data_IF_275057010168
#
_entry.id   IF_275057010168
#
_cell.length_a   1.000
_cell.length_b   1.000
_cell.length_c   1.000
_cell.angle_alpha   90.00
_cell.angle_beta   90.00
_cell.angle_gamma   90.00
#
_symmetry.space_group_name_H-M   'P 1'
#
loop_
_entity.id
_entity.type
_entity.pdbx_description
1 polymer ?
#
# COMPACT_ATOMS: atom_id res chain seq x y z
N UNK A 1 24.52 5.26 -16.77
CA UNK A 1 25.31 3.86 -17.24
C UNK A 1 26.53 3.45 -16.29
N UNK A 2 27.61 3.27 -15.69
CA UNK A 2 28.48 3.43 -14.96
C UNK A 2 28.03 3.21 -13.15
N UNK A 3 27.44 3.99 -12.80
CA UNK A 3 26.76 3.98 -11.61
C UNK A 3 25.26 3.00 -11.54
N UNK A 4 24.79 3.20 -12.85
CA UNK A 4 23.48 2.32 -12.46
C UNK A 4 23.86 1.05 -12.41
N UNK A 5 24.98 0.20 -13.23
CA UNK A 5 25.74 -0.63 -13.45
C UNK A 5 25.73 -1.18 -12.43
N UNK A 6 26.83 -0.26 -11.58
CA UNK A 6 27.24 -0.71 -10.23
C UNK A 6 26.48 -1.37 -9.31
N UNK A 7 25.22 0.00 -9.05
CA UNK A 7 24.47 -0.54 -8.34
C UNK A 7 23.42 -1.60 -8.89
N UNK A 8 23.42 -2.31 -9.69
CA UNK A 8 22.29 -3.46 -10.05
C UNK A 8 23.15 -4.37 -9.76
N UNK A 9 24.61 -4.67 -9.52
CA UNK A 9 25.35 -5.10 -9.30
C UNK A 9 25.49 -6.04 -8.17
N UNK A 10 25.24 -4.29 -7.26
CA UNK A 10 25.44 -4.86 -5.65
C UNK A 10 24.07 -5.57 -5.51
N UNK A 11 22.78 -4.72 -6.04
CA UNK A 11 21.63 -5.82 -5.63
C UNK A 11 21.43 -6.73 -5.98
N UNK A 12 22.17 -7.08 -7.20
CA UNK A 12 22.25 -8.56 -7.56
C UNK A 12 22.88 -9.16 -6.36
N UNK A 13 23.81 -9.14 -6.00
CA UNK A 13 24.92 -9.71 -5.10
C UNK A 13 23.88 -10.24 -3.79
N UNK A 14 23.55 -9.05 -3.29
CA UNK A 14 22.43 -8.80 -1.81
C UNK A 14 21.20 -9.50 -2.02
N UNK A 15 20.71 -9.73 -2.99
CA UNK A 15 19.53 -10.80 -3.86
C UNK A 15 19.92 -12.17 -3.32
N UNK A 16 21.18 -12.68 -3.86
CA UNK A 16 21.65 -14.18 -3.85
C UNK A 16 22.17 -14.60 -2.48
N UNK A 17 21.76 -13.84 -1.80
CA UNK A 17 23.04 -13.29 -0.42
C UNK A 17 24.37 -14.01 -0.15
N UNK A 18 24.92 -13.00 -1.21
CA UNK A 18 26.25 -13.39 -1.37
C UNK A 18 26.67 -11.92 -0.55
N UNK A 19 27.16 -12.66 1.11
CA UNK A 19 27.79 -12.17 2.06
C UNK A 19 29.41 -11.68 1.82
N UNK A 20 29.68 -11.85 0.72
CA UNK A 20 31.36 -11.65 0.49
C UNK A 20 31.07 -10.14 -0.05
N UNK A 21 31.04 -9.04 1.17
CA UNK A 21 31.53 -7.85 1.08
C UNK A 21 32.41 -7.60 0.17
N UNK A 22 33.81 -7.97 -0.15
CA UNK A 22 34.49 -7.68 -0.97
C UNK A 22 34.08 -7.77 -2.44
N UNK A 23 33.52 -8.93 -2.90
CA UNK A 23 32.79 -8.92 -4.37
C UNK A 23 31.88 -7.97 -4.29
N UNK A 24 30.86 -7.24 -3.55
CA UNK A 24 30.10 -5.91 -3.89
C UNK A 24 31.14 -4.48 -3.94
N UNK A 25 31.97 -4.69 -3.49
CA UNK A 25 33.22 -3.58 -3.80
C UNK A 25 33.48 -3.40 -4.74
N UNK A 26 34.27 -4.68 -5.36
CA UNK A 26 35.02 -4.75 -6.78
C UNK A 26 33.56 -4.28 -7.81
N UNK A 27 32.01 -3.95 -7.55
CA UNK A 27 31.64 -3.72 -8.78
C UNK A 27 31.66 -2.23 -8.76
N UNK A 28 32.64 -1.17 -7.82
CA UNK A 28 32.47 0.07 -7.92
C UNK A 28 32.34 0.83 -6.54
N UNK A 29 32.98 1.84 -6.52
CA UNK A 29 33.13 2.93 -5.48
C UNK A 29 31.50 3.35 -5.60
N UNK A 30 30.74 3.05 -3.82
CA UNK A 30 29.87 3.71 -3.45
C UNK A 30 29.85 5.73 -3.10
N UNK A 31 29.72 6.20 -3.88
CA UNK A 31 30.09 7.64 -3.50
C UNK A 31 29.08 8.78 -2.90
N UNK A 32 27.52 8.28 -3.52
CA UNK A 32 26.49 9.18 -3.70
C UNK A 32 25.72 8.76 -2.41
N UNK A 33 24.94 9.76 -1.71
CA UNK A 33 24.45 9.48 -0.64
C UNK A 33 23.19 8.69 -1.11
N UNK A 34 22.62 8.67 -2.97
CA UNK A 34 21.49 8.17 -3.41
C UNK A 34 21.88 6.97 -3.90
N UNK A 35 23.28 6.81 -4.16
CA UNK A 35 23.51 4.94 -3.78
C UNK A 35 23.65 4.51 -2.69
N UNK A 36 23.87 5.25 -1.48
CA UNK A 36 23.75 4.23 -0.40
C UNK A 36 22.50 4.35 -0.01
N UNK A 37 21.26 5.00 -0.23
CA UNK A 37 20.00 4.98 0.14
C UNK A 37 19.27 3.93 -0.94
N UNK A 38 19.60 3.74 -1.75
CA UNK A 38 18.92 2.71 -2.90
C UNK A 38 19.56 1.01 -2.20
N UNK A 39 20.80 1.69 -1.84
CA UNK A 39 21.20 -0.21 -1.54
C UNK A 39 20.86 -0.44 0.11
N UNK A 40 20.55 0.54 0.83
CA UNK A 40 19.76 0.08 2.22
C UNK A 40 18.78 -0.39 2.27
N UNK A 41 17.56 0.29 1.26
CA UNK A 41 16.26 0.16 1.38
C UNK A 41 16.24 -1.12 0.43
N UNK A 42 16.96 -1.31 -0.28
CA UNK A 42 16.75 -2.71 -0.98
C UNK A 42 17.41 -3.93 -0.38
N UNK A 43 18.11 -3.56 0.36
CA UNK A 43 18.71 -4.24 1.33
C UNK A 43 17.38 -4.94 2.36
N UNK A 44 16.75 -3.93 3.10
CA UNK A 44 15.30 -4.01 3.97
C UNK A 44 14.28 -4.56 3.32
N UNK A 45 13.94 -4.59 1.93
CA UNK A 45 12.85 -4.73 1.33
C UNK A 45 13.20 -6.52 1.08
N UNK A 46 14.09 -6.50 0.51
CA UNK A 46 14.71 -8.67 -0.31
C UNK A 46 14.83 -9.17 0.76
N UNK A 47 15.13 -8.61 2.47
CA UNK A 47 15.32 -9.20 3.34
C UNK A 47 13.67 -9.50 4.56
N UNK A 48 13.00 -8.63 3.65
CA UNK A 48 11.70 -8.60 4.74
C UNK A 48 11.05 -9.68 5.19
N UNK A 49 11.42 -10.98 4.79
CA UNK A 49 11.37 -12.07 5.72
C UNK A 49 12.35 -12.89 6.21
N UNK A 50 13.18 -12.84 5.37
CA UNK A 50 14.31 -13.50 6.11
C UNK A 50 15.57 -12.73 6.15
N UNK A 51 15.37 -12.71 7.92
CA UNK A 51 15.85 -11.81 8.54
C UNK A 51 17.34 -12.37 8.84
N UNK A 52 18.23 -11.48 8.75
CA UNK A 52 19.79 -12.27 8.84
C UNK A 52 20.50 -12.10 10.16
N UNK A 53 20.79 -12.49 10.70
CA UNK A 53 21.88 -12.73 11.84
C UNK A 53 22.45 -11.38 11.86
N UNK A 54 22.71 -10.51 13.17
CA UNK A 54 22.78 -8.85 13.44
C UNK A 54 24.52 -9.17 12.92
N UNK A 55 25.47 -10.58 13.08
CA UNK A 55 26.44 -10.33 12.39
C UNK A 55 26.94 -10.42 11.27
N UNK A 56 25.91 -11.15 10.20
CA UNK A 56 25.86 -11.39 8.59
C UNK A 56 27.06 -9.91 8.26
N UNK A 57 27.49 -10.12 7.44
CA UNK A 57 28.32 -9.07 6.88
C UNK A 57 27.42 -7.80 5.88
N UNK A 58 26.57 -8.99 5.28
CA UNK A 58 25.19 -7.79 4.39
C UNK A 58 24.74 -6.51 5.37
N UNK A 59 24.37 -7.15 6.99
CA UNK A 59 23.82 -6.59 8.14
C UNK A 59 24.85 -5.39 8.48
N UNK A 60 26.18 -5.76 8.52
CA UNK A 60 27.43 -4.77 8.43
C UNK A 60 27.40 -3.93 7.61
N UNK A 61 27.15 -4.50 6.25
CA UNK A 61 27.87 -3.35 5.22
C UNK A 61 26.87 -2.24 5.31
N UNK A 62 25.30 -2.45 5.40
CA UNK A 62 24.31 -1.27 5.05
C UNK A 62 24.29 -0.73 6.79
N UNK A 63 24.94 -1.35 7.81
CA UNK A 63 25.02 -0.08 9.28
C UNK A 63 25.91 0.91 8.75
N UNK A 64 27.73 0.11 8.14
CA UNK A 64 28.57 1.06 7.50
C UNK A 64 27.93 2.51 6.13
N UNK A 65 27.27 1.69 5.88
CA UNK A 65 26.49 2.48 4.83
C UNK A 65 25.69 3.87 5.17
N UNK A 66 24.72 3.29 6.78
CA UNK A 66 24.22 4.49 7.50
C UNK A 66 25.18 5.45 8.20
N UNK A 67 26.40 4.64 8.60
CA UNK A 67 26.81 5.21 9.89
C UNK A 67 27.90 6.10 8.99
N UNK A 68 27.76 6.13 7.70
CA UNK A 68 28.83 6.84 6.78
C UNK A 68 28.02 8.10 6.05
N UNK A 69 26.94 8.24 6.40
CA UNK A 69 26.21 8.81 5.60
C UNK A 69 25.50 10.39 6.71
N UNK A 70 25.96 11.50 6.67
CA UNK A 70 25.05 12.80 7.15
C UNK A 70 23.66 12.09 7.40
N UNK A 71 23.47 11.68 8.79
CA UNK A 71 21.79 12.31 8.68
C UNK A 71 21.31 13.00 9.32
N UNK A 72 21.92 14.10 9.73
CA UNK A 72 21.28 15.73 10.37
C UNK A 72 20.34 16.29 9.36
N UNK A 73 20.77 16.45 7.66
CA UNK A 73 19.58 16.89 7.28
C UNK A 73 18.37 15.90 7.44
N UNK A 74 17.08 16.43 7.70
CA UNK A 74 15.46 15.45 7.58
C UNK A 74 15.35 15.12 6.19
N UNK A 75 15.81 15.39 5.01
CA UNK A 75 15.51 14.77 3.74
C UNK A 75 15.85 13.58 3.70
N UNK A 76 17.76 13.30 4.19
CA UNK A 76 18.51 12.51 3.50
C UNK A 76 18.31 10.96 4.77
N UNK A 77 17.91 11.82 5.76
CA UNK A 77 17.37 10.50 7.09
C UNK A 77 16.45 9.80 6.42
N UNK A 78 15.19 10.79 6.49
CA UNK A 78 13.91 10.10 5.96
C UNK A 78 13.98 9.00 4.59
N UNK A 79 14.87 9.15 4.07
CA UNK A 79 14.84 8.69 2.43
C UNK A 79 15.92 7.61 2.94
N UNK A 80 16.81 7.19 3.89
CA UNK A 80 17.85 6.25 4.39
C UNK A 80 16.64 5.19 4.88
N UNK A 81 15.75 6.13 6.13
CA UNK A 81 15.71 5.20 7.34
C UNK A 81 13.92 4.12 7.31
N UNK A 82 13.14 5.08 6.18
CA UNK A 82 12.03 4.90 6.37
C UNK A 82 11.74 3.19 5.65
N UNK A 83 12.63 2.66 5.41
CA UNK A 83 12.75 1.48 5.03
C UNK A 83 12.80 0.06 6.22
N UNK A 84 13.43 0.99 7.30
CA UNK A 84 13.48 0.02 8.71
C UNK A 84 12.13 -0.33 9.01
N UNK A 85 11.29 0.57 8.63
CA UNK A 85 9.55 0.32 9.22
C UNK A 85 8.94 -0.96 8.75
N UNK A 86 9.54 -1.66 7.88
CA UNK A 86 9.21 -2.68 7.05
C UNK A 86 10.18 -4.11 7.77
N UNK A 87 11.18 -3.78 8.36
CA UNK A 87 11.90 -5.04 9.03
C UNK A 87 12.26 -5.02 10.24
N UNK A 88 11.43 -5.73 11.51
CA UNK A 88 11.41 -5.73 12.70
C UNK A 88 12.34 -5.76 13.29
N UNK A 89 14.06 -6.04 12.86
CA UNK A 89 15.10 -6.54 13.37
C UNK A 89 16.15 -5.03 13.05
N UNK A 90 15.43 -4.13 12.33
CA UNK A 90 16.25 -3.15 12.39
C UNK A 90 16.87 -2.38 13.35
N UNK A 91 16.04 -2.26 14.23
CA UNK A 91 16.79 -1.45 15.73
C UNK A 91 18.00 -2.38 16.08
N UNK A 92 17.80 -3.57 15.85
CA UNK A 92 19.21 -4.88 16.29
C UNK A 92 20.41 -4.73 15.23
N UNK A 93 19.82 -3.81 14.14
CA UNK A 93 21.04 -3.83 13.24
C UNK A 93 21.22 -2.36 13.16
N UNK A 94 20.79 -1.44 13.32
CA UNK A 94 21.27 -0.21 13.61
C UNK A 94 21.84 0.82 14.60
N UNK A 95 22.08 0.44 15.61
CA UNK A 95 22.14 0.77 17.04
C UNK A 95 22.64 2.17 17.33
N UNK A 96 23.27 2.78 15.70
CA UNK A 96 23.40 4.28 16.17
C UNK A 96 22.44 5.00 15.67
N UNK A 97 21.27 4.89 15.01
CA UNK A 97 20.30 5.98 14.84
C UNK A 97 19.55 6.02 15.87
N UNK A 98 19.91 5.57 17.17
CA UNK A 98 19.28 5.45 18.37
C UNK A 98 17.89 6.77 18.45
N UNK A 99 18.52 7.70 18.37
CA UNK A 99 17.99 9.41 18.80
C UNK A 99 16.86 9.39 17.97
N UNK A 100 16.67 8.81 16.60
CA UNK A 100 15.83 8.71 15.65
C UNK A 100 14.64 7.68 15.58
N UNK A 101 14.77 6.66 15.98
CA UNK A 101 13.49 5.89 16.04
C UNK A 101 12.26 6.05 16.09
N UNK A 102 11.87 7.09 17.41
CA UNK A 102 10.48 7.56 17.06
C UNK A 102 10.29 7.98 16.04
N UNK A 103 11.03 8.68 15.39
CA UNK A 103 10.68 9.51 13.40
C UNK A 103 10.49 7.93 12.70
N UNK A 104 11.02 7.24 13.05
CA UNK A 104 11.82 6.13 12.22
C UNK A 104 10.24 4.88 11.84
N UNK A 105 9.97 4.88 13.59
CA UNK A 105 8.81 3.94 13.56
C UNK A 105 7.32 4.60 13.45
N UNK A 106 7.21 5.62 13.51
CA UNK A 106 5.73 6.50 13.48
C UNK A 106 5.20 7.09 12.04
N UNK A 107 4.39 5.72 11.87
CA UNK A 107 3.47 6.02 10.19
C UNK A 107 2.90 7.38 10.17
N UNK A 108 3.20 7.93 8.78
CA UNK A 108 2.43 8.99 8.95
C UNK A 108 2.10 8.88 7.09
N UNK A 109 0.80 9.45 6.88
CA UNK A 109 0.42 9.36 5.45
C UNK A 109 1.31 9.88 4.65
N UNK A 110 1.65 10.86 4.47
CA UNK A 110 3.28 11.11 3.84
C UNK A 110 4.30 10.06 3.95
N UNK A 111 4.28 9.66 4.75
CA UNK A 111 5.96 8.71 5.10
C UNK A 111 5.52 7.24 4.41
N UNK A 112 4.10 7.07 4.71
CA UNK A 112 3.27 5.62 4.09
C UNK A 112 3.36 5.61 2.23
N UNK A 113 2.98 6.98 1.95
CA UNK A 113 3.02 7.74 0.37
C UNK A 113 4.23 7.21 -0.32
N UNK A 114 5.25 7.77 0.63
CA UNK A 114 6.48 7.96 -0.14
C UNK A 114 7.26 6.41 0.46
N UNK A 115 7.06 5.30 0.90
CA UNK A 115 7.41 4.18 0.82
C UNK A 115 6.55 3.32 -0.16
N UNK A 116 5.26 3.56 0.37
CA UNK A 116 4.50 2.48 -0.82
C UNK A 116 4.47 2.78 -2.43
N UNK A 117 5.07 4.02 -2.68
CA UNK A 117 5.24 4.58 -4.29
C UNK A 117 6.49 4.13 -4.26
N UNK A 118 7.47 3.99 -3.83
CA UNK A 118 8.88 3.76 -3.98
C UNK A 118 8.58 2.06 -3.94
N UNK A 119 8.30 0.89 -3.44
CA UNK A 119 7.91 -0.13 -3.27
C UNK A 119 7.08 -0.69 -5.08
N UNK A 120 6.13 0.32 -5.00
CA UNK A 120 5.42 -0.04 -6.57
C UNK A 120 6.02 -0.34 -7.57
N UNK A 121 6.63 1.27 -7.70
CA UNK A 121 7.23 1.82 -8.82
C UNK A 121 8.92 1.32 -9.28
N UNK A 122 9.38 0.34 -7.74
CA UNK A 122 11.01 0.02 -8.24
C UNK A 122 10.41 -1.46 -9.03
N UNK A 123 11.38 -1.60 -10.06
CA UNK A 123 11.24 -3.01 -10.96
C UNK A 123 12.24 -4.04 -10.94
N UNK A 124 13.47 -3.33 -9.55
CA UNK A 124 14.12 -4.19 -9.04
C UNK A 124 13.16 -5.27 -8.29
N UNK A 125 12.46 -5.20 -7.91
CA UNK A 125 11.52 -5.57 -6.84
C UNK A 125 10.45 -6.78 -7.62
N UNK A 126 10.67 -7.90 -7.22
CA UNK A 126 9.53 -9.10 -7.49
C UNK A 126 8.35 -8.90 -7.05
N UNK A 127 7.37 -9.49 -7.56
CA UNK A 127 6.05 -9.59 -7.30
C UNK A 127 5.70 -9.53 -5.86
N UNK A 128 6.39 -10.86 -5.10
CA UNK A 128 6.84 -11.60 -4.01
C UNK A 128 7.17 -10.47 -2.97
N UNK A 129 8.25 -9.86 -3.18
CA UNK A 129 8.78 -8.65 -2.44
C UNK A 129 8.22 -7.65 -1.98
N UNK A 130 7.21 -7.32 -3.09
CA UNK A 130 6.56 -5.98 -3.11
C UNK A 130 5.20 -6.49 -2.15
N UNK A 131 4.46 -7.52 -2.49
CA UNK A 131 3.26 -7.59 -1.38
C UNK A 131 3.64 -8.20 -0.53
N UNK A 132 5.15 -8.56 0.11
CA UNK A 132 5.40 -8.31 1.42
C UNK A 132 5.83 -7.23 2.04
N UNK A 133 6.66 -6.64 1.51
CA UNK A 133 6.45 -5.35 1.83
C UNK A 133 5.55 -4.50 2.55
N UNK A 134 4.66 -4.90 1.42
CA UNK A 134 3.29 -4.08 1.43
C UNK A 134 2.47 -4.61 2.89
N UNK A 135 2.53 -6.16 3.10
CA UNK A 135 2.30 -6.63 3.76
C UNK A 135 2.65 -6.38 5.30
N UNK A 136 3.72 -5.89 5.47
CA UNK A 136 4.50 -5.67 6.90
C UNK A 136 4.02 -3.78 6.83
N UNK A 137 3.84 -3.09 6.26
CA UNK A 137 3.52 -1.72 6.41
C UNK A 137 2.27 -1.67 6.45
N UNK A 138 1.56 -2.44 5.96
CA UNK A 138 -0.13 -2.89 6.85
C UNK A 138 0.02 -2.57 8.20
N UNK A 139 0.69 -3.89 8.34
CA UNK A 139 0.70 -4.80 9.82
C UNK A 139 1.76 -3.22 10.75
N UNK A 140 2.34 -2.28 10.66
CA UNK A 140 2.59 -1.12 10.76
C UNK A 140 1.19 -0.15 11.02
N UNK A 141 0.60 0.13 9.62
CA UNK A 141 -0.51 0.79 9.62
C UNK A 141 -1.67 0.50 10.74
N UNK A 142 -2.00 -0.65 10.98
CA UNK A 142 -2.99 -1.12 11.59
C UNK A 142 -3.09 -0.44 12.90
N UNK A 143 -1.89 -0.18 13.32
CA UNK A 143 -1.74 0.21 14.94
C UNK A 143 -1.34 2.16 14.91
N UNK A 144 -1.47 2.51 13.72
CA UNK A 144 -1.96 4.00 13.72
C UNK A 144 -3.07 5.02 14.07
N UNK A 145 -3.36 5.90 14.56
CA UNK A 145 -4.66 6.79 14.58
C UNK A 145 -4.81 7.19 13.28
N UNK A 146 -3.90 7.33 12.13
CA UNK A 146 -3.99 8.04 11.08
C UNK A 146 -4.35 6.57 9.72
N UNK A 147 -4.25 5.45 10.03
CA UNK A 147 -4.87 4.30 9.31
C UNK A 147 -6.15 4.91 8.16
N UNK A 148 -6.67 5.17 8.64
CA UNK A 148 -8.05 5.50 7.97
C UNK A 148 -7.86 6.43 6.76
N UNK A 149 -7.39 7.37 6.83
CA UNK A 149 -6.52 8.04 5.86
C UNK A 149 -5.61 7.92 4.83
N UNK A 150 -4.76 6.72 5.85
CA UNK A 150 -4.14 5.85 5.10
C UNK A 150 -4.33 4.92 4.25
N UNK A 151 -5.73 3.98 4.50
CA UNK A 151 -6.07 2.75 4.33
C UNK A 151 -6.75 3.56 2.53
N UNK A 152 -7.51 4.80 3.20
CA UNK A 152 -8.47 5.48 2.33
C UNK A 152 -7.56 6.37 1.35
N UNK A 153 -6.43 6.52 0.75
CA UNK A 153 -5.51 7.12 0.50
C UNK A 153 -5.89 7.33 -1.54
N UNK A 154 -6.00 8.03 -2.23
CA UNK A 154 -6.12 7.97 -3.63
C UNK A 154 -4.72 7.83 -4.31
N UNK A 155 -3.20 7.54 -3.77
CA UNK A 155 -2.09 7.55 -3.42
C UNK A 155 -2.14 5.92 -3.65
N UNK A 156 -2.47 5.33 -2.65
CA UNK A 156 -2.35 3.43 -2.70
C UNK A 156 -3.17 2.99 -3.57
N UNK A 157 -4.41 3.49 -4.01
CA UNK A 157 -5.48 2.94 -4.99
C UNK A 157 -4.57 2.73 -6.15
N UNK A 158 -4.62 4.04 -6.37
CA UNK A 158 -3.74 4.13 -7.67
C UNK A 158 -2.38 3.47 -7.78
N UNK A 159 -1.71 3.72 -6.62
CA UNK A 159 -0.52 2.56 -6.55
C UNK A 159 -0.70 1.36 -7.11
N UNK A 160 -1.77 1.05 -6.45
CA UNK A 160 -1.58 -0.50 -6.21
C UNK A 160 -2.62 -0.84 -8.14
N UNK A 161 -3.23 -0.41 -8.22
CA UNK A 161 -4.41 -0.13 -10.01
C UNK A 161 -3.47 0.02 -11.11
N UNK A 162 -2.00 0.56 -10.73
CA UNK A 162 -1.56 0.80 -11.79
C UNK A 162 0.05 -0.17 -11.48
N UNK A 163 0.10 -1.11 -10.74
CA UNK A 163 0.65 -1.93 -10.65
C UNK A 163 0.29 -3.19 -10.70
N UNK A 164 -0.62 -3.37 -10.46
CA UNK A 164 -2.12 -4.81 -11.01
C UNK A 164 -1.89 -4.82 -12.82
N UNK A 165 -2.37 -3.50 -13.40
CA UNK A 165 -2.53 -3.25 -14.51
C UNK A 165 -1.44 -3.52 -15.67
N UNK A 166 -0.07 -3.25 -14.67
CA UNK A 166 1.45 -3.77 -15.41
C UNK A 166 1.36 -5.14 -15.73
N UNK A 167 0.71 -5.65 -14.78
CA UNK A 167 1.09 -7.16 -14.22
C UNK A 167 0.33 -8.18 -15.76
N UNK A 168 0.63 -9.10 -15.63
CA UNK A 168 -0.07 -10.03 -16.95
C UNK A 168 -1.44 -10.83 -16.01
N UNK A 169 -1.72 -10.31 -14.71
CA UNK A 169 -2.51 -11.21 -14.04
C UNK A 169 -3.26 -9.64 -13.41
N UNK A 170 -3.72 -9.06 -14.32
CA UNK A 170 -4.76 -7.79 -13.05
C UNK A 170 -5.55 -8.14 -12.06
N UNK A 171 -6.12 -9.01 -12.75
CA UNK A 171 -7.65 -9.26 -11.32
C UNK A 171 -6.73 -10.20 -10.37
N UNK A 172 -6.02 -11.32 -10.36
CA UNK A 172 -5.26 -11.88 -9.45
C UNK A 172 -4.34 -10.64 -8.72
N UNK A 173 -3.34 -9.81 -9.18
CA UNK A 173 -2.77 -9.03 -8.55
C UNK A 173 -3.33 -8.52 -7.24
N UNK A 174 -4.44 -7.68 -8.03
CA UNK A 174 -5.46 -6.50 -7.16
C UNK A 174 -5.97 -7.66 -5.78
N UNK A 175 -6.70 -8.72 -6.40
CA UNK A 175 -6.96 -9.81 -5.11
C UNK A 175 -6.04 -9.57 -4.03
N UNK A 176 -4.59 -10.12 -4.28
CA UNK A 176 -3.73 -10.33 -3.54
C UNK A 176 -3.45 -8.69 -2.47
N UNK A 177 -3.81 -8.16 -3.13
CA UNK A 177 -3.34 -6.63 -2.54
C UNK A 177 -4.91 -6.37 -1.34
N UNK A 178 -5.84 -6.79 -2.24
CA UNK A 178 -7.04 -6.58 -1.32
C UNK A 178 -7.19 -7.50 0.01
N UNK A 179 -6.83 -8.51 0.00
CA UNK A 179 -6.43 -9.47 0.87
C UNK A 179 -5.40 -8.98 1.73
N UNK A 180 -4.64 -8.59 1.29
CA UNK A 180 -3.49 -7.76 2.51
C UNK A 180 -4.72 -6.84 3.23
N UNK A 181 -4.76 -6.06 2.92
CA UNK A 181 -5.63 -5.05 3.11
C UNK A 181 -7.02 -5.66 4.16
N UNK A 182 -7.57 -6.65 3.74
CA UNK A 182 -8.71 -6.98 4.62
C UNK A 182 -7.83 -7.81 6.13
N UNK A 183 -6.99 -8.90 5.55
CA UNK A 183 -6.32 -9.69 7.07
C UNK A 183 -5.76 -8.81 7.74
N UNK A 184 -5.02 -7.88 7.85
CA UNK A 184 -4.02 -6.84 8.18
C UNK A 184 -4.46 -5.75 8.95
N UNK A 185 -5.62 -5.25 8.23
CA UNK A 185 -6.30 -3.68 8.85
C UNK A 185 -7.59 -4.17 9.13
N UNK A 186 -8.75 -4.27 8.18
CA UNK A 186 -10.02 -4.20 8.23
C UNK A 186 -10.56 -5.33 9.13
N UNK A 187 -10.02 -6.97 9.41
CA UNK A 187 -10.55 -7.55 10.20
C UNK A 187 -10.37 -7.58 11.26
N UNK A 188 -8.84 -7.02 12.00
CA UNK A 188 -8.72 -6.66 13.60
C UNK A 188 -9.29 -5.39 13.66
N UNK A 189 -10.27 -4.81 13.19
CA UNK A 189 -11.24 -3.54 13.74
C UNK A 189 -12.38 -4.18 13.51
N UNK A 190 -12.44 -5.40 13.37
CA UNK A 190 -14.19 -6.14 13.08
C UNK A 190 -14.64 -5.25 12.40
N UNK A 191 -14.25 -5.11 10.97
CA UNK A 191 -15.04 -4.24 9.89
C UNK A 191 -14.66 -4.85 8.79
N UNK A 192 -15.60 -4.38 7.84
CA UNK A 192 -15.73 -4.92 6.45
C UNK A 192 -15.20 -4.51 5.41
N UNK A 193 -15.04 -4.70 4.49
CA UNK A 193 -14.39 -4.02 2.59
C UNK A 193 -15.00 -3.65 2.22
N UNK A 194 -16.72 -3.88 2.32
CA UNK A 194 -17.40 -3.18 1.86
C UNK A 194 -17.32 -1.68 1.49
N UNK A 195 -17.12 -0.79 2.62
CA UNK A 195 -16.79 0.53 1.85
C UNK A 195 -15.32 1.28 1.66
N UNK A 196 -14.49 -0.03 1.64
CA UNK A 196 -12.89 0.30 0.87
C UNK A 196 -12.95 -0.05 -0.65
N UNK A 197 -13.79 -1.02 -0.78
CA UNK A 197 -14.16 -1.46 -2.00
C UNK A 197 -15.04 -0.40 -3.22
N UNK A 198 -16.01 0.06 -1.94
CA UNK A 198 -16.83 1.22 -2.40
C UNK A 198 -15.90 2.35 -3.12
N UNK A 199 -15.41 2.68 -1.83
CA UNK A 199 -14.16 3.52 -1.89
C UNK A 199 -13.25 4.11 -3.52
N UNK A 200 -12.77 2.79 -3.87
CA UNK A 200 -11.75 2.26 -4.90
C UNK A 200 -12.66 2.20 -6.47
N UNK A 201 -13.82 1.73 -5.92
CA UNK A 201 -14.88 1.91 -7.58
C UNK A 201 -15.00 3.44 -7.79
N UNK A 202 -15.24 3.92 -7.06
CA UNK A 202 -15.73 5.16 -7.27
C UNK A 202 -14.29 6.14 -7.73
N UNK A 203 -13.23 5.88 -6.67
CA UNK A 203 -12.20 6.59 -7.35
C UNK A 203 -11.78 6.07 -8.50
N UNK A 204 -12.13 4.97 -9.23
CA UNK A 204 -11.47 4.38 -10.36
C UNK A 204 -12.43 4.56 -11.62
N UNK A 205 -13.94 4.43 -11.55
CA UNK A 205 -14.79 4.86 -12.41
C UNK A 205 -14.77 6.51 -12.72
N UNK A 206 -14.97 7.03 -12.27
CA UNK A 206 -14.59 8.84 -12.11
C UNK A 206 -13.13 9.27 -13.12
N UNK A 207 -11.73 7.90 -13.00
CA UNK A 207 -10.75 8.37 -13.45
C UNK A 207 -10.59 7.88 -15.14
N UNK A 208 -10.14 8.68 -15.62
CA UNK A 208 -10.23 8.63 -16.95
C UNK A 208 -8.31 8.05 -17.29
N UNK A 209 -7.87 8.23 -16.34
CA UNK A 209 -5.73 7.92 -16.35
C UNK A 209 -6.44 6.33 -17.13
N UNK A 210 -7.12 5.44 -16.94
CA UNK A 210 -7.32 3.88 -17.17
C UNK A 210 -8.17 3.71 -18.50
N UNK A 211 -7.50 2.45 -18.81
CA UNK A 211 -8.55 2.12 -20.31
C UNK A 211 -9.55 1.65 -19.78
N UNK A 212 -10.75 2.08 -20.57
CA UNK A 212 -12.37 1.68 -20.56
C UNK A 212 -12.32 0.12 -20.33
N UNK A 213 -11.23 -0.83 -20.70
CA UNK A 213 -11.21 -2.63 -20.61
C UNK A 213 -10.87 -2.67 -19.61
N UNK A 214 -9.30 -2.03 -18.65
CA UNK A 214 -9.12 -2.02 -17.42
C UNK A 214 -9.98 -1.33 -16.13
N UNK A 215 -10.82 -0.42 -16.72
CA UNK A 215 -11.67 0.07 -15.25
C UNK A 215 -12.47 -0.87 -15.48
N UNK A 216 -13.49 -1.21 -16.30
CA UNK A 216 -14.07 -2.16 -16.53
C UNK A 216 -14.05 -3.73 -15.19
N UNK A 217 -12.67 -4.59 -15.71
CA UNK A 217 -12.26 -5.57 -15.41
C UNK A 217 -12.21 -5.33 -13.66
N UNK A 218 -11.21 -4.21 -13.30
CA UNK A 218 -11.42 -3.65 -11.97
C UNK A 218 -12.63 -3.27 -11.24
N UNK A 219 -13.62 -2.79 -11.66
CA UNK A 219 -14.94 -2.25 -11.20
C UNK A 219 -15.31 -4.12 -11.14
N UNK A 220 -15.82 -4.82 -11.75
CA UNK A 220 -15.88 -6.04 -11.61
C UNK A 220 -15.29 -6.45 -10.48
N UNK A 221 -13.85 -6.47 -10.53
CA UNK A 221 -13.13 -7.70 -9.34
C UNK A 221 -13.70 -7.23 -8.12
N UNK A 222 -14.08 -6.03 -7.89
CA UNK A 222 -13.94 -5.06 -6.48
C UNK A 222 -15.74 -5.17 -6.25
N UNK A 223 -16.46 -5.08 -7.00
CA UNK A 223 -18.01 -5.65 -6.73
C UNK A 223 -18.02 -6.91 -6.36
N UNK A 224 -17.07 -7.93 -6.83
CA UNK A 224 -17.40 -9.32 -6.24
C UNK A 224 -16.51 -9.18 -5.14
N UNK A 225 -15.83 -8.57 -4.86
CA UNK A 225 -15.51 -8.36 -2.72
C UNK A 225 -16.96 -7.97 -2.09
N UNK A 226 -17.69 -7.02 -2.69
CA UNK A 226 -18.95 -6.50 -1.88
C UNK A 226 -20.14 -7.13 -1.03
N UNK A 227 -20.02 -7.74 -0.13
CA UNK A 227 -20.61 -8.41 0.51
C UNK A 227 -22.27 -7.59 0.39
N UNK A 228 -23.23 -7.87 -0.26
CA UNK A 228 -24.20 -7.07 0.01
C UNK A 228 -25.37 -7.35 1.13
N UNK A 229 -24.65 -8.32 1.90
CA UNK A 229 -25.33 -8.53 3.42
C UNK A 229 -25.22 -7.83 4.51
N UNK A 230 -23.93 -7.11 4.06
CA UNK A 230 -23.39 -6.24 5.46
C UNK A 230 -24.02 -4.79 5.99
N UNK A 231 -24.27 -5.04 7.06
CA UNK A 231 -25.46 -3.90 7.40
C UNK A 231 -24.65 -2.73 7.98
N UNK A 232 -24.32 -1.53 7.38
CA UNK A 232 -23.67 -0.22 7.70
C UNK A 232 -24.22 0.30 9.25
N UNK A 233 -23.21 0.21 9.82
CA UNK A 233 -23.18 1.06 11.06
C UNK A 233 -22.50 2.21 10.83
N UNK A 234 -22.38 3.47 11.03
CA UNK A 234 -22.94 4.73 10.18
C UNK A 234 -22.24 5.74 11.45
N UNK A 235 -21.90 5.12 13.22
CA UNK A 235 -21.38 5.58 13.54
C UNK A 235 -19.81 5.15 13.64
N UNK A 236 -18.99 3.78 13.07
CA UNK A 236 -18.01 3.54 12.76
C UNK A 236 -17.51 4.32 11.64
N UNK A 237 -16.08 4.22 12.04
CA UNK A 237 -15.63 5.44 11.09
C UNK A 237 -15.07 5.16 9.54
N UNK A 238 -15.00 3.62 9.48
CA UNK A 238 -15.06 3.44 8.15
C UNK A 238 -16.72 3.76 7.51
N UNK A 239 -17.10 3.39 7.61
CA UNK A 239 -19.12 3.45 7.12
C UNK A 239 -19.26 4.68 7.52
N UNK A 240 -18.86 5.75 8.25
CA UNK A 240 -19.62 7.25 8.04
C UNK A 240 -18.99 7.89 6.83
N UNK A 241 -18.07 7.47 6.10
CA UNK A 241 -17.93 8.16 4.88
C UNK A 241 -18.74 7.85 3.99
N UNK A 242 -19.72 7.32 3.76
CA UNK A 242 -21.26 7.14 3.07
C UNK A 242 -22.07 7.74 3.48
N UNK A 243 -21.90 8.22 4.60
CA UNK A 243 -22.51 9.18 4.86
C UNK A 243 -22.51 10.99 4.35
N UNK A 244 -21.26 10.72 4.57
CA UNK A 244 -20.39 11.94 4.73
C UNK A 244 -20.01 12.44 3.13
N UNK A 245 -20.08 11.43 2.12
CA UNK A 245 -20.16 11.35 0.70
C UNK A 245 -20.98 10.97 -0.32
N UNK A 246 -22.66 11.03 0.51
CA UNK A 246 -23.59 10.13 -0.12
C UNK A 246 -23.87 10.54 -1.78
N UNK A 247 -23.58 11.69 -1.92
CA UNK A 247 -24.26 12.58 -3.17
C UNK A 247 -23.17 12.03 -4.06
N UNK A 248 -21.78 12.29 -3.63
CA UNK A 248 -20.89 12.11 -5.00
C UNK A 248 -20.88 10.77 -5.05
N UNK A 249 -21.27 9.88 -4.04
CA UNK A 249 -21.47 8.39 -4.22
C UNK A 249 -22.24 8.19 -5.44
N UNK A 250 -23.50 8.29 -4.84
CA UNK A 250 -24.42 8.49 -5.96
C UNK A 250 -24.31 8.84 -6.81
N UNK A 251 -23.67 10.03 -7.66
CA UNK A 251 -23.65 10.62 -8.83
C UNK A 251 -22.72 9.92 -9.58
N UNK A 252 -21.51 9.51 -8.80
CA UNK A 252 -20.42 8.50 -9.37
C UNK A 252 -20.74 7.01 -10.01
N UNK A 253 -21.81 6.90 -8.80
CA UNK A 253 -22.51 5.61 -9.52
C UNK A 253 -22.98 5.63 -10.90
N UNK A 254 -24.32 6.63 -10.80
CA UNK A 254 -25.35 6.57 -11.58
C UNK A 254 -24.27 7.46 -13.30
N UNK A 255 -23.58 7.85 -13.04
CA UNK A 255 -22.65 8.43 -14.35
C UNK A 255 -21.94 7.42 -14.96
N UNK A 256 -21.02 6.47 -13.63
CA UNK A 256 -20.56 5.29 -14.47
C UNK A 256 -21.41 4.44 -14.36
N UNK A 257 -22.67 4.29 -14.44
CA UNK A 257 -23.41 3.14 -14.95
C UNK A 257 -23.39 2.11 -15.96
N UNK A 258 -22.73 2.28 -16.66
CA UNK A 258 -22.18 1.84 -18.03
C UNK A 258 -20.83 0.88 -18.22
N UNK A 259 -20.27 1.12 -17.01
CA UNK A 259 -19.22 0.54 -16.03
C UNK A 259 -19.45 -0.65 -15.36
N UNK A 260 -20.76 -0.65 -14.82
CA UNK A 260 -21.44 -1.44 -13.54
C UNK A 260 -22.41 -2.43 -14.98
N UNK A 261 -23.42 -1.89 -16.09
CA UNK A 261 -24.16 -2.55 -16.26
C UNK A 261 -23.68 -3.32 -17.36
N UNK A 262 -23.63 -3.80 -17.82
CA UNK A 262 -23.03 -4.83 -18.99
C UNK A 262 -24.51 -5.86 -19.31
N UNK A 263 -25.41 -5.19 -20.14
CA UNK A 263 -26.64 -5.67 -20.40
C UNK A 263 -26.60 -7.21 -20.79
N UNK A 264 -25.59 -7.74 -21.14
CA UNK A 264 -25.50 -9.49 -21.09
C UNK A 264 -25.28 -9.98 -20.21
N UNK A 265 -24.84 -9.31 -19.09
CA UNK A 265 -24.93 -10.14 -17.56
C UNK A 265 -26.01 -9.90 -16.31
N UNK A 266 -27.11 -10.31 -16.28
CA UNK A 266 -28.03 -9.89 -15.45
C UNK A 266 -27.89 -9.71 -13.94
N UNK A 267 -26.75 -10.48 -13.68
CA UNK A 267 -26.35 -10.57 -12.75
C UNK A 267 -25.57 -9.51 -11.60
N UNK A 268 -25.25 -9.20 -12.57
CA UNK A 268 -24.09 -7.52 -12.47
C UNK A 268 -25.03 -6.45 -12.42
N UNK A 269 -26.15 -6.15 -13.28
CA UNK A 269 -27.15 -4.74 -13.14
C UNK A 269 -28.08 -5.69 -11.61
N UNK A 270 -28.42 -6.72 -10.83
CA UNK A 270 -29.01 -6.87 -10.17
C UNK A 270 -28.01 -6.83 -8.54
N UNK A 271 -26.18 -6.71 -8.86
CA UNK A 271 -25.83 -6.59 -7.60
C UNK A 271 -25.61 -4.92 -7.52
N UNK A 272 -25.41 -4.01 -8.79
CA UNK A 272 -25.58 -2.75 -8.78
C UNK A 272 -26.73 -2.17 -8.13
N UNK A 273 -28.09 -2.36 -9.10
CA UNK A 273 -29.54 -2.28 -8.36
C UNK A 273 -29.26 -2.14 -6.51
N UNK A 274 -28.92 -3.39 -6.51
CA UNK A 274 -29.04 -3.67 -4.76
C UNK A 274 -27.85 -2.84 -4.12
N UNK A 275 -26.52 -2.38 -4.77
CA UNK A 275 -26.04 -1.36 -3.86
C UNK A 275 -26.28 -0.29 -3.99
N UNK A 276 -26.95 0.30 -5.01
CA UNK A 276 -27.64 1.67 -4.44
C UNK A 276 -28.74 1.61 -4.06
N UNK A 277 -29.65 0.94 -4.00
CA UNK A 277 -30.78 0.84 -2.75
C UNK A 277 -30.21 0.62 -1.81
N UNK A 278 -29.20 -0.04 -1.01
CA UNK A 278 -28.44 -0.31 -0.13
C UNK A 278 -28.15 1.15 0.45
N UNK A 279 -27.23 1.55 -0.79
CA UNK A 279 -26.37 2.93 -0.33
C UNK A 279 -27.76 4.37 0.49
N UNK A 280 -29.14 4.19 -0.95
CA UNK A 280 -30.17 4.85 -0.60
C UNK A 280 -30.69 4.89 0.91
N UNK A 281 -30.67 3.54 1.69
CA UNK A 281 -31.12 3.13 2.77
C UNK A 281 -30.21 3.27 4.04
N UNK A 282 -29.08 3.47 3.48
CA UNK A 282 -28.36 3.73 5.10
C UNK A 282 -28.43 5.43 5.53
N UNK A 283 -28.75 6.41 4.65
CA UNK A 283 -28.84 7.78 5.55
C UNK A 283 -30.73 7.56 6.12
N UNK A 284 -31.58 6.70 4.97
CA UNK A 284 -32.66 7.01 5.34
C UNK A 284 -33.13 6.34 7.02
N UNK A 285 -32.52 5.41 7.40
CA UNK A 285 -32.22 5.19 8.82
C UNK A 285 -31.83 6.05 9.84
N UNK A 286 -30.37 6.59 9.38
CA UNK A 286 -30.11 7.88 10.08
C UNK A 286 -30.56 9.26 10.32
N UNK A 287 -31.67 9.79 8.99
CA UNK A 287 -32.60 10.57 9.41
C UNK A 287 -34.06 10.23 9.91
N UNK A 288 -34.12 9.06 10.30
CA UNK A 288 -35.07 8.14 11.13
C UNK A 288 -34.54 8.26 12.55
N UNK A 289 -34.10 8.36 13.05
CA UNK A 289 -33.40 8.42 14.69
C UNK A 289 -32.63 9.66 15.23
N UNK A 290 -32.13 10.70 13.87
CA UNK A 290 -32.38 12.01 14.42
C UNK A 290 -33.43 13.11 14.58
N UNK A 291 -34.76 12.23 14.09
CA UNK A 291 -35.96 12.96 14.55
C UNK A 291 -36.99 12.26 15.65
N UNK A 292 -36.16 11.54 16.40
CA UNK A 292 -36.99 10.42 17.03
C UNK A 292 -36.06 11.15 19.12
N UNK A 293 -35.49 11.91 18.93
CA UNK A 293 -34.87 12.67 19.95
C UNK A 293 -35.78 13.62 20.70
N UNK A 294 -36.61 13.94 21.72
CA UNK A 294 -37.46 14.82 22.00
C UNK A 294 -36.77 16.02 22.84
#
# INVERSE_FOLDING_TARGET
MEKEYALGRIQESIRNNHDNINDILLHGMILSVDQKVNIVKYFLAVHVNNTLPKNNSLVRFTNNLIGSTPLDDSATRRRMLFYCLLNKDSNDYYPRIGSCWEEVTTITPYKFDAIISDILHNSDYSIDVKLECIKKLMMVVVNSDEKYVIISSLFLIRGIVDFSIKTNELTETLLEFIKIIDETVIQPDGSNMFVICLRWIVSIGSDDCYSLDDRKEIIKTLMDQIDVNYNFNLDNTWDSWIRDNYFDILENLETSKDLFCDKEIPEIVEKYDYLIEKIKSALNSANSEVSSEP
#
